data_IF_412578736729
#
_entry.id   IF_412578736729
#
_cell.length_a   1.000
_cell.length_b   1.000
_cell.length_c   1.000
_cell.angle_alpha   90.00
_cell.angle_beta   90.00
_cell.angle_gamma   90.00
#
_symmetry.space_group_name_H-M   'P 1'
#
loop_
_entity.id
_entity.type
_entity.pdbx_description
1 polymer ?
#
# COMPACT_ATOMS: atom_id res chain seq x y z
N UNK A 1 11.62 -10.09 -6.52
CA UNK A 1 11.66 -10.36 -7.79
C UNK A 1 10.14 -10.30 -8.54
N UNK A 2 10.00 -9.65 -9.11
CA UNK A 2 8.57 -9.59 -9.58
C UNK A 2 7.97 -10.59 -10.89
N UNK A 3 7.35 -11.09 -10.46
CA UNK A 3 6.89 -12.73 -11.19
C UNK A 3 6.39 -11.48 -12.66
N UNK A 4 6.82 -12.38 -13.95
CA UNK A 4 5.94 -12.30 -15.38
C UNK A 4 4.32 -12.13 -14.86
N UNK A 5 3.34 -11.23 -15.94
CA UNK A 5 2.41 -11.51 -15.51
C UNK A 5 2.28 -13.13 -15.84
N UNK A 6 2.87 -13.59 -16.92
CA UNK A 6 2.24 -14.81 -17.38
C UNK A 6 2.26 -15.88 -15.71
N UNK A 7 2.57 -15.59 -14.90
CA UNK A 7 2.26 -16.36 -13.54
C UNK A 7 1.68 -16.33 -12.65
N UNK A 8 0.68 -15.26 -13.28
CA UNK A 8 -0.33 -14.59 -12.49
C UNK A 8 -1.99 -15.19 -12.98
N UNK A 9 -2.67 -16.22 -12.00
CA UNK A 9 -3.62 -16.46 -12.62
C UNK A 9 -4.66 -15.38 -12.58
N UNK A 10 -5.36 -15.04 -13.23
CA UNK A 10 -6.60 -13.29 -12.68
C UNK A 10 -7.81 -14.48 -12.57
N UNK A 11 -9.37 -14.44 -11.55
CA UNK A 11 -10.63 -14.73 -11.33
C UNK A 11 -11.49 -13.13 -11.46
N UNK A 12 -12.21 -13.24 -12.24
CA UNK A 12 -13.03 -11.80 -11.69
C UNK A 12 -13.98 -12.22 -11.81
N UNK A 13 -14.93 -12.43 -10.61
CA UNK A 13 -16.48 -12.49 -9.64
C UNK A 13 -17.09 -11.27 -10.77
N UNK A 14 -18.79 -11.28 -9.68
CA UNK A 14 -19.25 -10.34 -9.85
C UNK A 14 -18.94 -9.02 -9.15
N UNK A 15 -18.27 -9.07 -7.96
CA UNK A 15 -17.94 -8.45 -6.62
C UNK A 15 -16.68 -8.64 -6.65
N UNK A 16 -15.78 -9.31 -7.04
CA UNK A 16 -14.21 -9.34 -6.59
C UNK A 16 -13.56 -9.44 -7.79
N UNK A 17 -12.03 -9.26 -7.85
CA UNK A 17 -11.10 -9.99 -8.45
C UNK A 17 -10.20 -10.34 -7.60
N UNK A 18 -9.46 -11.77 -8.13
CA UNK A 18 -8.54 -12.44 -7.28
C UNK A 18 -7.69 -12.93 -7.99
N UNK A 19 -6.26 -12.07 -7.76
CA UNK A 19 -4.91 -12.74 -8.61
C UNK A 19 -4.38 -13.86 -7.39
N UNK A 20 -4.19 -14.59 -7.81
CA UNK A 20 -3.47 -16.32 -7.29
C UNK A 20 -2.37 -16.51 -8.21
N UNK A 21 -0.87 -16.34 -6.94
CA UNK A 21 0.78 -16.69 -7.93
C UNK A 21 1.28 -17.25 -7.01
N UNK A 22 2.38 -18.00 -7.03
CA UNK A 22 2.83 -19.11 -6.27
C UNK A 22 4.99 -18.69 -6.57
N UNK A 23 5.36 -18.54 -5.52
CA UNK A 23 7.14 -18.41 -5.31
C UNK A 23 7.03 -19.18 -3.88
N UNK A 24 8.30 -20.13 -4.34
CA UNK A 24 8.90 -20.65 -3.29
C UNK A 24 8.58 -21.72 -2.19
N UNK A 25 7.67 -22.23 -3.25
CA UNK A 25 6.47 -23.26 -2.34
C UNK A 25 5.25 -22.48 -1.28
N UNK A 26 5.13 -21.11 -1.62
CA UNK A 26 3.82 -20.33 -1.57
C UNK A 26 3.24 -20.04 -2.32
N UNK A 27 1.38 -20.33 -2.05
CA UNK A 27 0.92 -19.53 -2.71
C UNK A 27 0.58 -18.62 -2.25
N UNK A 28 0.15 -16.95 -2.96
CA UNK A 28 -0.49 -16.09 -2.46
C UNK A 28 -1.66 -16.06 -3.32
N UNK A 29 -2.65 -15.14 -2.67
CA UNK A 29 -3.71 -14.54 -3.20
C UNK A 29 -4.41 -13.22 -2.62
N UNK A 30 -4.40 -12.55 -3.62
CA UNK A 30 -5.12 -11.08 -3.50
C UNK A 30 -6.34 -10.98 -3.89
N UNK A 31 -7.22 -10.33 -2.92
CA UNK A 31 -8.37 -10.27 -3.71
C UNK A 31 -9.32 -9.09 -3.24
N UNK A 32 -9.16 -8.10 -4.28
CA UNK A 32 -9.84 -6.92 -4.44
C UNK A 32 -11.68 -6.86 -4.60
N UNK A 33 -11.96 -6.53 -3.78
CA UNK A 33 -14.08 -6.49 -3.60
C UNK A 33 -13.58 -4.28 -3.56
N UNK A 34 -14.87 -4.34 -4.27
CA UNK A 34 -15.89 -2.75 -4.41
C UNK A 34 -16.57 -2.88 -3.40
N UNK A 35 -16.67 -1.56 -2.22
CA UNK A 35 -17.69 -2.00 -1.65
C UNK A 35 -18.72 -0.80 -2.07
N UNK A 36 -20.33 -1.60 -2.22
CA UNK A 36 -21.22 -0.64 -2.38
C UNK A 36 -21.35 0.63 -1.64
N UNK A 37 -20.96 1.64 -1.62
CA UNK A 37 -20.84 2.97 -1.11
C UNK A 37 -22.36 3.49 -1.31
N UNK A 38 -23.33 4.00 -0.42
CA UNK A 38 -24.69 4.92 -1.11
C UNK A 38 -24.21 5.85 -1.49
N UNK A 39 -23.26 6.30 -1.72
CA UNK A 39 -22.72 8.24 -2.21
C UNK A 39 -22.36 7.67 -3.83
N UNK A 40 -22.63 8.10 -4.73
CA UNK A 40 -21.91 8.59 -6.16
C UNK A 40 -21.21 9.03 -6.02
N UNK A 41 -20.11 9.84 -5.20
CA UNK A 41 -18.82 10.47 -5.03
C UNK A 41 -17.93 9.77 -4.15
N UNK A 42 -17.85 8.65 -3.48
CA UNK A 42 -17.25 8.46 -2.92
C UNK A 42 -17.18 6.50 -2.92
N UNK A 43 -15.82 5.68 -4.25
CA UNK A 43 -15.62 4.82 -4.00
C UNK A 43 -14.59 4.02 -2.95
N UNK A 44 -14.93 3.07 -2.68
CA UNK A 44 -14.17 1.93 -1.66
C UNK A 44 -13.86 0.94 -2.40
N UNK A 45 -12.76 0.65 -2.35
CA UNK A 45 -12.16 -0.97 -2.43
C UNK A 45 -11.54 -1.30 -1.23
N UNK A 46 -11.75 -2.61 -0.98
CA UNK A 46 -10.96 -3.69 0.21
C UNK A 46 -9.73 -4.30 -0.35
N UNK A 47 -9.20 -4.64 -0.06
CA UNK A 47 -7.83 -5.38 -0.67
C UNK A 47 -7.41 -6.29 0.79
N UNK A 48 -7.58 -7.88 0.16
CA UNK A 48 -6.87 -8.34 0.81
C UNK A 48 -6.06 -9.42 0.64
N UNK A 49 -5.05 -10.21 0.87
CA UNK A 49 -3.66 -11.04 1.01
C UNK A 49 -3.89 -12.18 1.92
N UNK A 50 -4.04 -13.06 1.20
CA UNK A 50 -4.12 -14.52 1.98
C UNK A 50 -2.27 -15.49 1.49
N UNK A 51 -2.12 -16.24 2.39
CA UNK A 51 -0.47 -17.13 1.93
C UNK A 51 -0.85 -18.44 2.65
N UNK A 52 -0.76 -19.33 1.29
CA UNK A 52 -0.55 -20.95 2.25
C UNK A 52 0.55 -21.58 1.66
N UNK A 53 1.04 -22.37 2.33
CA UNK A 53 1.97 -23.57 1.91
C UNK A 53 1.42 -24.90 1.06
N UNK A 54 1.92 -24.63 -0.24
CA UNK A 54 1.85 -25.38 -1.28
C UNK A 54 2.47 -26.86 -1.27
N UNK A 55 3.69 -26.88 -1.02
CA UNK A 55 4.74 -28.15 -0.71
C UNK A 55 4.93 -28.63 0.60
N UNK A 56 3.94 -28.43 1.50
CA UNK A 56 4.15 -29.01 2.86
C UNK A 56 5.40 -28.49 3.98
N UNK A 57 5.51 -27.57 3.30
CA UNK A 57 7.07 -26.70 4.22
C UNK A 57 5.69 -25.72 4.83
N UNK A 58 6.80 -25.25 6.03
CA UNK A 58 6.56 -24.47 6.88
C UNK A 58 7.27 -23.13 6.06
N UNK A 59 6.77 -22.25 6.29
CA UNK A 59 7.65 -20.60 6.12
C UNK A 59 7.49 -20.02 7.20
N UNK A 60 8.45 -19.19 8.08
CA UNK A 60 8.47 -18.38 9.26
C UNK A 60 8.55 -16.99 8.68
N UNK A 61 7.54 -16.02 9.43
CA UNK A 61 7.97 -14.45 9.27
C UNK A 61 7.97 -13.89 7.71
N UNK A 62 6.42 -14.72 7.21
CA UNK A 62 5.98 -14.27 5.87
C UNK A 62 6.14 -12.49 5.77
N UNK A 63 6.58 -11.77 4.63
CA UNK A 63 5.56 -10.68 4.43
C UNK A 63 5.57 -10.07 3.41
N UNK A 64 4.92 -9.04 3.08
CA UNK A 64 3.93 -8.57 1.59
C UNK A 64 4.59 -6.94 1.82
N UNK A 65 4.63 -6.59 0.93
CA UNK A 65 5.01 -5.32 0.31
C UNK A 65 3.93 -4.79 -1.07
N UNK A 66 3.22 -3.66 -0.04
CA UNK A 66 1.83 -3.37 -0.87
C UNK A 66 2.52 -2.07 -1.55
N UNK A 67 2.87 -2.00 -3.21
CA UNK A 67 2.98 -0.70 -3.58
C UNK A 67 2.10 0.05 -4.05
N UNK A 68 1.78 0.82 -4.10
CA UNK A 68 0.56 2.00 -4.88
C UNK A 68 1.53 3.07 -5.29
N UNK A 69 0.92 2.80 -6.61
CA UNK A 69 1.28 4.24 -7.83
C UNK A 69 0.23 4.90 -7.71
N UNK A 70 0.56 6.23 -7.77
CA UNK A 70 -0.90 7.13 -6.97
C UNK A 70 -1.12 8.04 -8.13
N UNK A 71 -2.11 7.68 -8.73
CA UNK A 71 -2.34 8.96 -9.96
C UNK A 71 -3.84 9.95 -9.43
N UNK A 72 -3.87 10.65 -9.05
CA UNK A 72 -5.21 11.28 -8.28
C UNK A 72 -5.86 12.31 -9.65
N UNK A 73 -6.62 12.26 -10.21
CA UNK A 73 -7.37 13.67 -11.48
C UNK A 73 -6.57 13.48 -12.28
N UNK A 74 -5.76 14.21 -12.92
CA UNK A 74 -5.07 14.48 -13.54
C UNK A 74 -3.32 14.29 -13.63
N UNK A 75 -2.87 14.33 -12.17
CA UNK A 75 -1.81 14.36 -11.61
C UNK A 75 -1.66 12.49 -11.52
N UNK A 76 -0.33 12.55 -11.87
CA UNK A 76 0.45 11.70 -11.60
C UNK A 76 1.48 11.94 -10.33
N UNK A 77 1.05 12.86 -9.83
CA UNK A 77 2.37 12.88 -8.40
C UNK A 77 0.97 13.09 -7.07
N UNK A 78 1.04 12.73 -6.22
CA UNK A 78 0.35 12.78 -5.06
C UNK A 78 1.19 13.65 -3.50
N UNK A 79 0.38 14.25 -3.22
CA UNK A 79 0.28 15.04 -1.52
C UNK A 79 0.21 14.24 -0.26
N UNK A 80 0.83 13.73 0.09
CA UNK A 80 0.85 12.79 0.92
C UNK A 80 0.30 13.58 2.22
N UNK A 81 -0.23 13.05 3.12
CA UNK A 81 -0.68 13.13 4.57
C UNK A 81 -0.99 12.33 5.44
N UNK A 82 -0.20 12.25 6.59
CA UNK A 82 -0.25 11.19 7.16
C UNK A 82 -0.84 12.20 9.03
N UNK A 83 -1.89 11.24 9.46
CA UNK A 83 -2.70 11.90 10.57
C UNK A 83 -1.77 11.00 11.83
N UNK A 84 -1.49 11.92 12.98
CA UNK A 84 -0.77 11.44 13.70
C UNK A 84 -1.87 10.94 14.82
N UNK A 85 -1.34 10.31 15.57
CA UNK A 85 -2.25 10.09 17.04
C UNK A 85 -2.98 10.85 17.64
N UNK A 86 -2.24 12.32 17.73
CA UNK A 86 -2.82 13.58 18.25
C UNK A 86 -3.89 13.96 17.33
N UNK A 87 -4.31 13.12 16.14
CA UNK A 87 -4.82 13.89 15.81
C UNK A 87 -4.84 15.24 14.72
N UNK A 88 -3.19 15.47 15.07
CA UNK A 88 -2.51 16.24 13.63
C UNK A 88 -2.45 16.23 12.81
N UNK A 89 -1.72 16.53 11.39
CA UNK A 89 -1.60 16.00 10.52
C UNK A 89 0.39 16.43 10.10
N UNK A 90 0.51 15.20 9.36
CA UNK A 90 2.10 15.33 9.17
C UNK A 90 1.88 15.12 7.29
N UNK A 91 2.59 16.41 6.14
CA UNK A 91 2.54 16.60 5.02
C UNK A 91 3.94 15.52 4.90
N UNK A 92 4.10 14.46 4.21
CA UNK A 92 5.10 13.99 3.84
C UNK A 92 5.81 14.91 2.61
N UNK A 93 6.74 15.19 2.80
CA UNK A 93 7.62 16.31 1.50
C UNK A 93 8.79 16.05 1.33
N UNK A 94 9.23 14.52 1.38
CA UNK A 94 10.41 13.92 0.81
C UNK A 94 10.40 12.56 0.86
N UNK A 95 11.51 11.72 -0.02
CA UNK A 95 11.19 10.06 0.69
C UNK A 95 11.73 9.73 1.68
N UNK A 96 10.86 9.12 2.14
CA UNK A 96 10.96 8.99 3.96
C UNK A 96 10.33 7.32 4.20
N UNK A 97 11.02 6.52 5.16
CA UNK A 97 10.76 5.73 5.76
C UNK A 97 9.66 5.61 6.83
N UNK A 98 8.82 5.25 7.11
CA UNK A 98 7.53 5.60 8.66
C UNK A 98 7.86 4.17 9.09
N UNK A 99 8.41 3.62 10.31
CA UNK A 99 8.41 2.72 11.15
C UNK A 99 7.12 3.02 12.05
N UNK A 100 6.15 1.82 11.68
CA UNK A 100 4.94 1.74 12.40
C UNK A 100 4.60 0.58 13.07
N UNK A 101 5.85 0.16 13.57
CA UNK A 101 5.80 -1.32 14.20
C UNK A 101 5.11 -1.20 15.69
N UNK A 102 5.01 -0.54 16.53
CA UNK A 102 4.33 -0.54 17.72
C UNK A 102 2.85 0.26 17.18
N UNK A 103 2.18 0.47 16.59
CA UNK A 103 1.06 1.07 16.04
C UNK A 103 0.85 2.41 16.44
N UNK A 104 1.53 3.15 17.34
CA UNK A 104 1.50 4.02 18.32
C UNK A 104 1.95 5.55 17.20
N UNK A 105 2.14 5.51 16.42
CA UNK A 105 3.37 7.23 16.08
C UNK A 105 1.99 7.49 14.90
N UNK A 106 1.08 7.08 14.47
CA UNK A 106 0.02 7.39 13.19
C UNK A 106 -1.38 7.04 13.55
N UNK A 107 -2.26 7.69 13.90
CA UNK A 107 -3.44 7.26 13.19
C UNK A 107 -4.54 7.09 12.03
N UNK A 108 -3.65 5.89 11.67
CA UNK A 108 -4.00 5.09 10.66
C UNK A 108 -4.99 5.20 9.51
N UNK A 109 -4.36 6.93 8.94
CA UNK A 109 -5.19 7.52 7.58
C UNK A 109 -3.70 8.29 6.88
N UNK A 110 -3.83 7.51 5.54
CA UNK A 110 -2.69 8.07 5.21
C UNK A 110 -3.94 8.99 3.98
N UNK A 111 -3.74 10.25 3.65
CA UNK A 111 -4.24 10.86 2.59
C UNK A 111 -3.17 11.34 1.30
N UNK A 112 -4.08 10.72 0.26
CA UNK A 112 -3.36 11.67 -0.70
C UNK A 112 -4.18 12.71 -1.66
N UNK A 113 -3.70 13.69 -2.13
CA UNK A 113 -4.16 15.09 -2.90
C UNK A 113 -3.80 15.03 -4.03
N UNK A 114 -4.87 15.52 -4.91
CA UNK A 114 -4.14 16.06 -6.49
C UNK A 114 -3.61 17.48 -6.15
N UNK A 115 -4.24 18.25 -5.31
CA UNK A 115 -4.20 19.56 -5.18
C UNK A 115 -4.15 19.70 -3.56
N UNK A 116 -3.15 19.44 -2.81
CA UNK A 116 -3.25 19.89 -1.00
C UNK A 116 -4.05 21.63 -0.73
N UNK A 117 -3.71 22.39 -1.69
CA UNK A 117 -4.39 23.87 -1.17
C UNK A 117 -6.02 23.66 -1.28
N UNK A 118 -6.54 22.88 -2.83
CA UNK A 118 -7.95 22.94 -3.68
C UNK A 118 -8.37 21.55 -3.36
N UNK A 119 -8.47 20.69 -3.11
CA UNK A 119 -8.49 18.97 -3.37
C UNK A 119 -9.57 19.25 -4.35
N UNK A 120 -9.76 18.68 -5.46
CA UNK A 120 -10.54 17.99 -6.37
C UNK A 120 -10.81 16.51 -5.88
N UNK A 121 -10.07 15.71 -5.91
CA UNK A 121 -9.42 14.44 -5.60
C UNK A 121 -8.48 14.10 -4.68
N UNK A 122 -9.43 13.47 -3.32
CA UNK A 122 -8.88 12.83 -2.64
C UNK A 122 -8.98 11.67 -2.31
N UNK A 123 -7.71 10.58 -1.82
CA UNK A 123 -7.69 9.07 -1.54
C UNK A 123 -7.52 9.36 -0.78
N UNK A 124 -7.99 7.93 0.53
CA UNK A 124 -7.61 7.96 1.76
C UNK A 124 -7.09 6.28 1.51
N UNK A 125 -5.87 6.08 2.30
CA UNK A 125 -5.89 4.47 3.06
C UNK A 125 -5.79 4.49 4.33
N UNK A 126 -6.63 3.69 5.18
CA UNK A 126 -6.98 3.29 6.03
C UNK A 126 -6.18 2.23 6.58
N UNK A 127 -4.56 2.61 7.39
CA UNK A 127 -3.90 1.79 8.18
C UNK A 127 -4.08 1.11 9.39
N UNK A 128 -4.77 1.19 9.66
CA UNK A 128 -5.43 0.87 11.00
C UNK A 128 -5.77 -0.80 11.30
N UNK A 129 -5.44 -1.20 12.43
CA UNK A 129 -6.24 -2.47 12.95
C UNK A 129 -7.59 -2.00 13.48
N UNK A 130 -8.29 -2.42 12.47
CA UNK A 130 -9.94 -2.02 13.21
C UNK A 130 -10.65 -3.24 13.11
N UNK A 131 -11.24 -3.65 13.94
CA UNK A 131 -12.13 -4.98 14.80
C UNK A 131 -11.05 -6.26 13.99
N UNK A 132 -9.74 -6.21 14.34
CA UNK A 132 -9.08 -7.43 13.37
C UNK A 132 -10.09 -7.59 12.01
N UNK A 133 -10.29 -6.76 11.25
CA UNK A 133 -9.99 -7.21 9.62
C UNK A 133 -9.49 -6.42 9.22
N UNK A 134 -8.77 -5.50 9.49
CA UNK A 134 -7.45 -4.79 8.70
C UNK A 134 -6.52 -4.82 9.33
N UNK A 135 -5.36 -5.04 8.98
CA UNK A 135 -3.90 -5.22 9.58
C UNK A 135 -3.38 -3.78 9.14
N UNK A 136 -2.55 -3.15 10.14
CA UNK A 136 -2.04 -2.12 10.07
C UNK A 136 -0.44 -2.58 9.08
N UNK A 137 0.08 -1.97 8.64
CA UNK A 137 1.33 -2.09 8.16
C UNK A 137 2.35 -1.69 9.40
N UNK A 138 3.49 -2.43 9.42
CA UNK A 138 4.23 -1.95 10.05
C UNK A 138 5.31 -1.07 9.63
N UNK A 139 4.84 -0.68 8.44
CA UNK A 139 6.42 0.24 7.95
C UNK A 139 5.19 0.64 6.92
N UNK A 140 5.77 1.90 6.61
CA UNK A 140 4.97 3.22 5.40
C UNK A 140 6.44 3.35 4.41
N UNK A 141 6.30 3.41 3.38
CA UNK A 141 7.15 3.87 2.99
C UNK A 141 7.07 4.81 1.56
N UNK A 142 7.46 6.20 1.37
CA UNK A 142 6.94 7.14 0.22
C UNK A 142 8.29 7.81 -0.56
N UNK A 143 8.53 7.37 -1.74
CA UNK A 143 9.43 7.91 -3.08
C UNK A 143 8.84 7.74 -3.88
N UNK A 144 9.96 8.40 -4.98
CA UNK A 144 9.43 8.96 -6.18
C UNK A 144 9.30 7.32 -6.73
N UNK A 145 8.28 6.97 -7.62
CA UNK A 145 7.93 5.65 -8.13
C UNK A 145 9.05 5.00 -8.62
N UNK A 146 9.68 5.73 -9.40
CA UNK A 146 11.02 4.52 -9.69
C UNK A 146 11.93 3.87 -8.97
N UNK A 147 12.05 4.85 -7.83
CA UNK A 147 13.09 4.52 -6.38
C UNK A 147 12.43 3.47 -5.94
N UNK A 148 10.85 3.54 -5.70
CA UNK A 148 10.55 2.32 -4.72
C UNK A 148 10.23 1.43 -6.06
N UNK A 149 10.10 1.64 -6.83
CA UNK A 149 9.31 0.39 -8.11
C UNK A 149 11.33 -0.82 -8.17
N UNK A 150 12.15 0.41 -8.49
CA UNK A 150 13.51 -0.33 -8.90
C UNK A 150 13.88 -0.82 -7.19
N UNK A 151 13.53 -0.95 -5.92
CA UNK A 151 13.47 -1.68 -4.35
C UNK A 151 12.70 -3.08 -4.75
N UNK A 152 13.83 -3.95 -3.86
CA UNK A 152 13.25 -5.68 -4.55
C UNK A 152 12.28 -5.58 -3.32
N UNK A 153 12.67 -5.31 -1.92
CA UNK A 153 11.87 -5.11 -0.74
C UNK A 153 12.15 -4.19 -0.08
N UNK A 154 13.37 -3.92 0.81
CA UNK A 154 13.83 -2.73 1.36
C UNK A 154 13.84 -1.73 0.69
N UNK A 155 13.24 -0.75 0.87
CA UNK A 155 13.52 1.07 0.30
C UNK A 155 14.40 1.70 1.43
N UNK A 156 15.03 2.18 0.96
CA UNK A 156 16.26 2.80 1.37
C UNK A 156 16.11 4.35 0.15
N UNK A 157 15.51 5.37 1.22
CA UNK A 157 15.06 6.94 0.81
C UNK A 157 16.19 7.87 1.12
N UNK A 158 15.96 8.49 -0.20
CA UNK A 158 16.84 9.11 -0.28
C UNK A 158 16.24 10.53 0.08
N UNK A 159 16.61 10.97 1.46
CA UNK A 159 15.82 12.50 1.81
C UNK A 159 16.16 13.37 1.44
N UNK A 160 16.65 13.66 0.64
CA UNK A 160 16.98 15.06 -0.19
C UNK A 160 16.34 15.04 -1.49
N UNK A 161 15.18 13.85 -2.12
CA UNK A 161 14.86 14.02 -3.13
C UNK A 161 13.47 14.52 -2.11
N UNK A 162 12.82 15.60 -2.57
CA UNK A 162 11.65 16.58 -2.08
C UNK A 162 10.69 15.54 -3.05
N UNK A 163 9.09 15.19 -2.94
CA UNK A 163 8.00 15.65 -3.46
C UNK A 163 7.50 16.92 -3.86
N UNK A 164 7.41 17.08 -5.17
CA UNK A 164 7.29 18.35 -5.67
C UNK A 164 5.87 18.88 -4.89
N UNK A 165 5.84 20.32 -4.29
CA UNK A 165 5.09 21.21 -4.48
C UNK A 165 3.93 20.99 -5.60
N UNK A 166 2.99 20.68 -6.91
CA UNK A 166 2.85 20.98 -7.73
C UNK A 166 2.52 22.29 -8.17
N UNK A 167 2.38 23.52 -7.29
CA UNK A 167 2.50 24.81 -7.34
C UNK A 167 3.57 25.27 -7.02
N UNK A 168 4.76 24.87 -7.03
CA UNK A 168 6.03 24.94 -7.48
C UNK A 168 6.33 24.73 -8.82
N UNK A 169 6.29 25.59 -9.96
CA UNK A 169 6.84 25.33 -11.10
C UNK A 169 7.93 24.57 -11.23
N UNK A 170 8.79 24.87 -10.72
CA UNK A 170 10.09 24.68 -10.59
C UNK A 170 10.35 22.99 -10.35
N UNK A 171 8.99 22.11 -10.16
CA UNK A 171 9.41 20.70 -9.35
C UNK A 171 8.69 19.66 -10.10
N UNK A 172 7.84 19.91 -11.27
CA UNK A 172 6.86 19.26 -11.85
C UNK A 172 6.32 18.07 -12.31
N UNK A 173 7.98 17.26 -11.76
CA UNK A 173 8.74 15.92 -12.62
C UNK A 173 8.78 14.81 -11.38
N UNK A 174 8.33 14.99 -10.79
CA UNK A 174 7.91 14.01 -9.46
C UNK A 174 7.07 12.95 -9.20
N UNK A 175 7.08 11.66 -10.07
CA UNK A 175 6.26 10.84 -10.29
C UNK A 175 5.92 10.26 -8.84
N UNK A 176 5.03 9.73 -7.57
CA UNK A 176 5.60 9.56 -6.20
C UNK A 176 4.48 8.68 -6.31
N UNK A 177 4.88 7.54 -5.39
CA UNK A 177 4.38 6.35 -4.95
C UNK A 177 4.84 6.50 -3.10
N UNK A 178 3.90 5.54 -2.41
CA UNK A 178 4.12 4.50 -1.63
C UNK A 178 3.80 3.29 -1.44
N UNK A 179 4.42 2.25 -0.32
CA UNK A 179 5.16 1.26 -0.09
C UNK A 179 3.79 0.73 1.33
N UNK A 180 3.18 -0.17 1.43
CA UNK A 180 2.91 -0.53 2.49
C UNK A 180 3.40 -1.69 3.21
N UNK A 181 3.90 -2.60 4.21
CA UNK A 181 4.37 -3.64 4.75
C UNK A 181 3.80 -4.18 5.87
N UNK A 182 3.52 -5.68 5.20
CA UNK A 182 2.41 -6.60 6.30
C UNK A 182 3.46 -7.36 6.49
N UNK A 183 3.38 -7.91 8.17
CA UNK A 183 3.93 -9.34 8.61
C UNK A 183 2.71 -9.82 8.09
N UNK A 184 2.63 -11.20 7.44
CA UNK A 184 2.12 -11.95 7.50
C UNK A 184 1.94 -13.27 8.52
N UNK A 185 2.99 -13.19 9.19
CA UNK A 185 3.42 -13.98 10.12
C UNK A 185 4.03 -15.63 9.81
N UNK A 186 3.69 -16.53 10.34
CA UNK A 186 4.15 -17.26 9.79
C UNK A 186 3.04 -18.21 8.94
N UNK A 187 3.48 -19.59 8.23
CA UNK A 187 2.50 -20.22 7.76
C UNK A 187 3.03 -21.08 7.63
N UNK A 188 2.16 -22.05 8.81
CA UNK A 188 2.00 -23.66 8.80
C UNK A 188 2.26 -24.51 7.62
N UNK A 189 2.98 -25.80 7.83
CA UNK A 189 3.00 -26.67 6.24
C UNK A 189 1.01 -27.05 6.07
N UNK A 190 0.78 -27.25 5.29
CA UNK A 190 -0.49 -27.09 4.71
C UNK A 190 -1.69 -26.29 5.85
N UNK A 191 -0.74 -25.20 6.15
CA UNK A 191 -2.23 -24.00 6.71
C UNK A 191 -1.85 -23.30 5.89
N UNK A 192 -3.13 -22.42 6.05
CA UNK A 192 -3.55 -20.97 5.71
C UNK A 192 -3.08 -19.77 6.84
N UNK A 193 -2.36 -18.87 6.47
CA UNK A 193 -1.96 -17.58 6.97
C UNK A 193 -3.00 -16.80 6.20
N UNK A 194 -3.92 -15.88 6.70
CA UNK A 194 -4.65 -14.75 7.32
C UNK A 194 -4.30 -13.14 7.47
N UNK A 195 -3.75 -12.37 6.36
CA UNK A 195 -4.06 -11.04 7.39
C UNK A 195 -5.32 -9.92 6.52
#
# INVERSE_FOLDING_TARGET
MGKDSSDVTLVKNSDNIVATWSVDGLTFTQTVTLANTKSALHGMASISYGVKSTDGRSADSVQARVMLDTALGYQDYAVYELTKKDSTYEQIQSETVIDNSDGEAYNNALFGYDNPKAPSVTAYTVNASINNKIVAPYQIAFGHWNNLASSVFDFEPDNSLTFTNPYNEKYLTADSAYALYFDMGSVAANGEGDT
#
